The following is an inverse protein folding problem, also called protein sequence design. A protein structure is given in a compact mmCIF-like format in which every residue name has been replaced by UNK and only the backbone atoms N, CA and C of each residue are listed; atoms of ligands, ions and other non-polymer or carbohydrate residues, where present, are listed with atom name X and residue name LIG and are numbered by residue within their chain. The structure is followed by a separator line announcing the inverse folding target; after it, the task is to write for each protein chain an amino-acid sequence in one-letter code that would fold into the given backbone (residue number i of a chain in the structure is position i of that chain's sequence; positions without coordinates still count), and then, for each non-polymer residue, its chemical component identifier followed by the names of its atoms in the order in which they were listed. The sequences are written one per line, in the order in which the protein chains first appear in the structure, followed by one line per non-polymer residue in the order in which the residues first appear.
data_IF_619790425979
#
_entry.id   IF_619790425979
#
_cell.length_a   1.000
_cell.length_b   1.000
_cell.length_c   1.000
_cell.angle_alpha   90.00
_cell.angle_beta   90.00
_cell.angle_gamma   90.00
#
_symmetry.space_group_name_H-M   'P 1'
#
loop_
_entity.id
_entity.type
_entity.pdbx_description
1 polymer ?
#
# COMPACT_ATOMS: atom_id res chain seq x y z
N UNK A 1 -41.46 18.12 -40.50
CA UNK A 1 -40.15 18.93 -41.48
C UNK A 1 -39.54 19.18 -40.13
N UNK A 2 -38.25 18.35 -39.95
CA UNK A 2 -37.22 19.19 -39.25
C UNK A 2 -36.24 20.35 -40.34
N UNK A 3 -36.18 21.18 -39.39
CA UNK A 3 -36.15 22.13 -40.10
C UNK A 3 -34.20 22.13 -40.18
N UNK A 4 -33.33 22.46 -40.88
CA UNK A 4 -31.82 22.69 -41.04
C UNK A 4 -31.16 22.63 -40.24
N UNK A 5 -31.44 23.50 -39.07
CA UNK A 5 -31.03 23.85 -37.55
C UNK A 5 -31.36 22.12 -36.73
N UNK A 6 -32.17 21.94 -36.58
CA UNK A 6 -32.20 20.43 -35.95
C UNK A 6 -31.22 19.22 -35.98
N UNK A 7 -30.98 19.83 -37.49
CA UNK A 7 -30.06 18.28 -38.34
C UNK A 7 -28.14 19.06 -37.39
N UNK A 8 -28.42 20.31 -38.11
CA UNK A 8 -26.66 20.75 -37.32
C UNK A 8 -26.74 21.03 -35.49
N UNK A 9 -27.96 21.23 -34.96
CA UNK A 9 -27.64 21.01 -33.19
C UNK A 9 -27.54 19.58 -32.98
N UNK A 10 -28.07 18.54 -33.57
CA UNK A 10 -27.45 17.19 -33.43
C UNK A 10 -26.13 16.82 -33.55
N UNK A 11 -25.73 16.74 -35.04
CA UNK A 11 -24.45 16.77 -35.90
C UNK A 11 -23.67 17.66 -34.93
N UNK A 12 -23.80 18.75 -34.50
CA UNK A 12 -22.41 19.58 -33.30
C UNK A 12 -22.92 18.44 -31.93
N UNK A 13 -23.75 17.74 -31.23
CA UNK A 13 -23.68 17.11 -30.65
C UNK A 13 -23.11 15.79 -30.65
N UNK A 14 -23.29 15.49 -31.82
CA UNK A 14 -22.44 13.73 -31.84
C UNK A 14 -20.97 13.57 -32.59
N UNK A 15 -20.41 14.75 -32.55
CA UNK A 15 -19.09 14.96 -32.94
C UNK A 15 -18.59 14.95 -31.99
N UNK A 16 -17.20 13.66 -31.84
CA UNK A 16 -16.66 13.44 -30.32
C UNK A 16 -15.68 14.90 -29.93
N UNK A 17 -16.20 15.84 -28.99
CA UNK A 17 -15.39 16.38 -28.74
C UNK A 17 -14.09 16.22 -28.74
N UNK A 18 -13.05 16.93 -29.40
CA UNK A 18 -11.18 16.49 -28.99
C UNK A 18 -11.10 16.54 -27.89
N UNK A 19 -11.01 15.07 -27.17
CA UNK A 19 -10.72 14.96 -25.87
C UNK A 19 -10.47 15.89 -25.05
N UNK A 20 -11.08 16.94 -24.43
CA UNK A 20 -10.56 18.55 -23.70
C UNK A 20 -10.58 17.48 -22.59
N UNK A 21 -9.56 16.97 -22.37
CA UNK A 21 -8.84 16.54 -21.16
C UNK A 21 -8.65 17.72 -19.59
N UNK A 22 -9.89 18.22 -19.22
CA UNK A 22 -9.67 19.23 -17.96
C UNK A 22 -8.62 19.05 -16.87
N UNK A 23 -8.12 17.49 -16.96
CA UNK A 23 -6.93 17.25 -15.85
C UNK A 23 -5.73 16.54 -16.60
N UNK A 24 -4.71 17.46 -16.69
CA UNK A 24 -3.85 16.53 -17.69
C UNK A 24 -2.55 15.51 -17.42
N UNK A 25 -2.26 14.73 -18.03
CA UNK A 25 -1.89 13.38 -17.96
C UNK A 25 -0.50 13.86 -17.61
N UNK A 26 0.23 12.99 -16.35
CA UNK A 26 0.91 13.21 -16.02
C UNK A 26 1.67 14.38 -15.58
N UNK A 27 0.70 15.36 -15.12
CA UNK A 27 1.33 16.70 -14.27
C UNK A 27 0.19 16.54 -13.58
N UNK A 28 1.25 16.20 -11.67
CA UNK A 28 0.59 16.20 -10.46
C UNK A 28 0.94 17.35 -9.97
N UNK A 29 -0.22 17.90 -8.62
CA UNK A 29 0.07 18.49 -8.29
C UNK A 29 0.00 17.82 -6.97
N UNK A 30 1.03 18.32 -5.56
CA UNK A 30 1.41 17.91 -4.63
C UNK A 30 0.79 18.72 -3.06
N UNK A 31 0.40 18.46 -2.75
CA UNK A 31 0.14 18.54 -1.01
C UNK A 31 1.08 17.45 0.10
N UNK A 32 1.85 18.68 0.40
CA UNK A 32 2.85 17.89 1.48
C UNK A 32 2.14 18.36 2.96
N UNK A 33 2.01 17.23 3.63
CA UNK A 33 1.84 17.42 5.32
C UNK A 33 3.33 17.75 6.11
N UNK A 34 3.67 18.93 6.49
CA UNK A 34 4.94 18.93 7.82
C UNK A 34 4.41 19.29 9.22
N UNK A 35 2.85 19.06 9.13
CA UNK A 35 3.01 19.37 10.80
C UNK A 35 3.15 17.93 11.42
N UNK A 36 3.21 16.56 10.64
CA UNK A 36 3.93 15.36 10.87
C UNK A 36 4.70 15.15 11.63
N UNK A 37 5.59 15.60 12.40
CA UNK A 37 6.79 15.56 13.16
C UNK A 37 6.38 14.57 14.62
N UNK A 38 7.61 13.86 15.11
CA UNK A 38 7.76 12.69 16.09
C UNK A 38 6.99 11.79 16.41
N UNK A 39 6.68 10.95 15.08
CA UNK A 39 6.11 10.05 15.24
C UNK A 39 4.29 9.75 15.23
N UNK A 40 3.38 10.86 15.00
CA UNK A 40 2.38 10.84 14.98
C UNK A 40 2.01 11.45 13.68
N UNK A 41 1.04 10.65 13.02
CA UNK A 41 1.17 10.98 11.63
C UNK A 41 -0.68 11.38 11.69
N UNK A 42 -0.67 12.93 11.12
CA UNK A 42 -1.92 12.62 10.70
C UNK A 42 -1.92 14.08 9.61
N UNK A 43 -1.71 12.49 8.02
CA UNK A 43 -1.80 13.50 7.34
C UNK A 43 -2.01 12.41 5.68
N UNK A 44 -2.29 12.68 4.73
CA UNK A 44 -2.36 11.83 3.64
C UNK A 44 -1.01 11.98 2.73
N UNK A 45 -1.22 9.52 2.37
CA UNK A 45 -0.65 9.56 1.26
C UNK A 45 1.30 9.30 1.04
N UNK A 46 1.96 8.58 0.90
CA UNK A 46 3.02 8.02 0.65
C UNK A 46 3.26 7.90 2.25
N UNK A 47 3.76 6.20 2.76
CA UNK A 47 4.33 6.05 4.18
C UNK A 47 5.50 5.80 3.55
N UNK A 48 6.24 5.69 4.82
CA UNK A 48 7.63 5.22 4.60
C UNK A 48 7.80 4.24 5.68
N UNK A 49 7.60 3.15 5.27
CA UNK A 49 7.81 1.52 6.47
C UNK A 49 9.49 1.91 6.63
N UNK A 50 9.43 2.26 7.69
CA UNK A 50 10.87 1.97 8.89
C UNK A 50 10.62 0.49 10.04
N UNK A 51 11.92 -0.08 9.86
CA UNK A 51 12.21 -1.58 9.92
C UNK A 51 13.19 -1.30 10.75
N UNK A 52 13.18 -1.97 12.04
CA UNK A 52 14.76 -2.03 12.61
C UNK A 52 14.79 -3.11 14.11
N UNK A 53 16.03 -3.75 14.13
CA UNK A 53 16.16 -4.47 15.07
C UNK A 53 17.36 -4.11 16.10
N UNK A 54 17.25 -4.04 17.35
CA UNK A 54 18.14 -3.89 18.16
C UNK A 54 18.25 -4.80 19.11
N UNK A 55 19.48 -5.40 19.91
CA UNK A 55 19.29 -5.58 21.75
C UNK A 55 18.95 -4.46 22.44
N UNK A 56 19.11 -5.59 23.75
CA UNK A 56 18.83 -4.78 25.46
C UNK A 56 20.52 -4.43 25.92
N UNK A 57 21.08 -5.37 25.06
CA UNK A 57 22.91 -5.53 25.62
C UNK A 57 23.46 -5.83 24.91
N UNK A 58 25.04 -5.10 25.42
CA UNK A 58 26.14 -5.69 24.02
C UNK A 58 26.03 -7.04 24.03
N UNK A 59 26.14 -7.32 22.31
CA UNK A 59 26.06 -8.72 21.70
C UNK A 59 27.35 -8.61 21.19
N UNK A 60 28.43 -10.00 21.10
CA UNK A 60 28.84 -10.40 19.97
C UNK A 60 28.07 -11.40 18.73
N UNK A 61 27.79 -10.88 18.31
CA UNK A 61 27.46 -11.33 16.94
C UNK A 61 28.43 -12.09 15.71
N UNK A 62 28.20 -13.60 15.78
CA UNK A 62 29.23 -13.94 15.05
C UNK A 62 28.64 -13.95 13.48
N UNK A 63 27.69 -13.63 13.02
CA UNK A 63 27.44 -13.39 11.58
C UNK A 63 26.26 -12.27 11.80
N UNK A 64 26.37 -11.85 10.18
CA UNK A 64 25.64 -10.49 10.49
C UNK A 64 24.13 -10.80 9.85
N UNK A 65 23.23 -9.88 9.72
CA UNK A 65 21.88 -10.23 9.39
C UNK A 65 21.51 -10.15 7.83
N UNK A 66 20.61 -11.05 7.44
CA UNK A 66 20.66 -10.99 5.74
C UNK A 66 20.35 -9.48 5.02
N UNK A 67 20.49 -9.41 4.18
CA UNK A 67 19.93 -7.65 3.94
C UNK A 67 18.06 -7.58 3.80
N UNK A 68 17.69 -8.94 3.66
CA UNK A 68 16.51 -8.83 3.04
C UNK A 68 16.08 -9.92 4.89
N UNK A 69 16.65 -10.13 6.06
CA UNK A 69 16.28 -10.06 7.05
C UNK A 69 14.56 -9.76 7.81
N UNK A 70 14.15 -8.77 7.37
CA UNK A 70 12.89 -8.19 7.76
C UNK A 70 12.65 -7.15 6.23
N UNK A 71 11.15 -8.44 6.37
CA UNK A 71 10.41 -8.04 4.94
C UNK A 71 8.96 -7.63 5.16
N UNK A 72 7.98 -6.92 4.11
CA UNK A 72 6.66 -6.54 4.60
C UNK A 72 5.97 -7.74 4.26
N UNK A 73 4.74 -7.51 4.84
CA UNK A 73 4.20 -8.79 4.99
C UNK A 73 2.87 -8.88 3.49
N UNK A 74 2.79 -7.97 3.38
CA UNK A 74 1.64 -8.41 1.75
C UNK A 74 2.39 -6.95 1.47
N UNK A 75 3.21 -6.15 1.35
CA UNK A 75 3.79 -4.89 0.92
C UNK A 75 3.42 -3.67 1.89
N UNK A 76 3.40 -2.60 1.08
CA UNK A 76 3.20 -1.29 2.33
C UNK A 76 1.59 -1.16 3.13
N UNK A 77 0.39 -1.75 1.85
CA UNK A 77 -0.71 -1.67 2.65
C UNK A 77 -1.23 -2.41 4.00
N UNK A 78 -0.13 -3.70 4.61
CA UNK A 78 0.02 -3.93 5.81
C UNK A 78 0.32 -2.95 6.89
N UNK A 79 1.33 -1.64 6.22
CA UNK A 79 1.46 -1.03 7.24
C UNK A 79 -0.17 0.33 7.32
N UNK A 80 -1.12 0.06 6.33
CA UNK A 80 -2.42 1.17 7.09
C UNK A 80 -3.36 -0.03 8.12
N UNK A 81 -3.06 0.70 9.00
CA UNK A 81 -4.60 0.05 9.90
C UNK A 81 -6.31 0.81 9.16
N UNK A 82 -6.41 1.83 8.96
CA UNK A 82 -7.58 2.30 8.65
C UNK A 82 -7.46 3.69 8.31
N UNK A 83 -8.79 3.67 7.76
CA UNK A 83 -8.41 5.62 6.47
C UNK A 83 -10.37 5.70 6.92
N UNK A 84 -10.31 6.99 6.97
CA UNK A 84 -11.32 7.67 7.16
C UNK A 84 -11.50 8.62 5.82
N UNK A 85 -12.43 9.10 5.37
CA UNK A 85 -12.18 10.42 4.28
C UNK A 85 -13.85 11.40 4.32
N UNK A 86 -13.37 12.25 4.22
CA UNK A 86 -14.44 13.55 4.58
C UNK A 86 -14.08 14.25 3.76
N UNK A 87 -15.48 14.51 3.14
CA UNK A 87 -15.32 15.89 1.49
C UNK A 87 -16.35 16.79 1.98
N UNK A 88 -16.22 17.99 2.00
CA UNK A 88 -17.12 18.84 1.86
C UNK A 88 -17.78 18.97 3.16
N UNK A 89 -16.89 18.76 3.88
CA UNK A 89 -17.88 18.34 5.52
C UNK A 89 -18.72 16.83 5.68
N UNK A 90 -18.59 16.30 4.38
CA UNK A 90 -19.44 15.12 5.09
C UNK A 90 -18.30 13.94 4.84
N UNK A 91 -18.78 12.80 5.84
CA UNK A 91 -18.38 11.60 5.90
C UNK A 91 -18.55 10.60 4.69
N UNK A 92 -17.52 10.52 3.71
CA UNK A 92 -17.94 9.77 3.04
C UNK A 92 -17.47 8.06 2.68
N UNK A 93 -16.40 7.78 3.66
CA UNK A 93 -15.90 6.68 4.31
C UNK A 93 -15.96 6.59 5.89
N UNK A 94 -16.38 6.02 6.87
CA UNK A 94 -16.02 5.91 8.13
C UNK A 94 -14.92 5.78 8.60
N UNK A 95 -14.29 5.52 9.39
CA UNK A 95 -12.93 4.83 10.24
C UNK A 95 -13.14 3.26 10.18
N UNK A 96 -12.78 2.59 9.39
CA UNK A 96 -12.89 0.78 9.33
C UNK A 96 -11.35 0.30 9.73
N UNK A 97 -11.50 -0.39 10.97
CA UNK A 97 -10.53 -0.44 11.89
C UNK A 97 -9.91 -2.01 11.99
N UNK A 98 -10.33 -2.87 10.99
CA UNK A 98 -9.76 -4.19 10.98
C UNK A 98 -9.26 -4.59 9.73
N UNK A 99 -7.90 -4.38 9.80
CA UNK A 99 -6.61 -4.82 8.99
C UNK A 99 -6.99 -3.71 6.81
N UNK A 100 -7.74 -3.07 6.72
CA UNK A 100 -8.11 -2.40 6.41
C UNK A 100 -9.02 -3.74 5.23
N UNK A 101 -9.23 -4.81 5.68
CA UNK A 101 -10.15 -5.56 4.44
C UNK A 101 -10.46 -5.28 2.94
N UNK A 102 -10.85 -3.86 2.95
CA UNK A 102 -10.88 -3.37 1.80
C UNK A 102 -9.94 -2.75 0.92
N UNK A 103 -8.67 -2.30 1.40
CA UNK A 103 -7.34 -2.29 0.89
C UNK A 103 -6.72 -3.44 0.66
N UNK A 104 -6.26 -4.24 1.53
CA UNK A 104 -5.10 -5.43 1.94
C UNK A 104 -6.32 -6.21 0.38
N UNK A 105 -7.57 -6.68 1.04
CA UNK A 105 -8.47 -7.23 -0.05
C UNK A 105 -8.34 -7.25 -1.69
N UNK A 106 -8.24 -5.56 -1.90
CA UNK A 106 -8.54 -4.97 -3.14
C UNK A 106 -7.09 -5.36 -3.58
N UNK A 107 -6.21 -5.05 -3.12
CA UNK A 107 -4.71 -5.35 -3.66
C UNK A 107 -4.74 -6.94 -3.86
N UNK A 108 -5.36 -8.02 -3.12
CA UNK A 108 -5.67 -9.20 -3.12
C UNK A 108 -6.04 -10.01 -4.28
N UNK A 109 -7.65 -9.15 -4.35
CA UNK A 109 -8.43 -9.46 -5.31
C UNK A 109 -8.59 -8.69 -6.89
N UNK A 110 -8.78 -7.51 -6.42
CA UNK A 110 -8.84 -6.58 -7.65
C UNK A 110 -7.54 -6.56 -8.42
N UNK A 111 -6.15 -6.81 -8.19
CA UNK A 111 -4.93 -6.53 -8.85
C UNK A 111 -4.85 -8.24 -10.13
N UNK A 112 -5.23 -7.76 -11.48
CA UNK A 112 -4.79 -8.23 -12.31
C UNK A 112 -3.14 -8.42 -12.11
N UNK A 113 -2.84 -9.45 -13.42
CA UNK A 113 -1.41 -9.56 -13.15
C UNK A 113 -0.95 -8.50 -14.05
N UNK A 114 -1.64 -7.74 -15.10
CA UNK A 114 -1.47 -6.55 -16.25
C UNK A 114 -0.99 -5.31 -14.72
N UNK A 115 -1.82 -5.25 -14.15
CA UNK A 115 -1.52 -3.92 -12.32
C UNK A 115 -0.64 -4.46 -11.92
N UNK A 116 -0.10 -5.52 -11.51
CA UNK A 116 0.70 -6.15 -10.93
C UNK A 116 2.47 -5.98 -11.30
N UNK A 117 2.12 -6.51 -12.59
CA UNK A 117 3.58 -5.74 -13.68
C UNK A 117 3.60 -4.81 -13.43
N UNK A 118 2.79 -4.00 -14.17
CA UNK A 118 2.99 -2.26 -14.10
C UNK A 118 3.13 -1.55 -12.82
N UNK A 119 2.91 -2.09 -11.35
CA UNK A 119 2.66 -1.61 -10.25
C UNK A 119 3.06 -2.16 -8.75
N UNK A 120 3.60 -3.60 -8.64
CA UNK A 120 3.99 -4.18 -7.58
C UNK A 120 5.33 -3.43 -7.74
N UNK A 121 6.22 -3.47 -8.53
CA UNK A 121 7.56 -2.62 -7.68
C UNK A 121 7.54 -1.64 -7.46
N UNK A 122 6.33 -0.49 -6.88
CA UNK A 122 6.34 0.86 -6.71
C UNK A 122 5.57 0.82 -4.94
N UNK A 123 4.79 -0.62 -5.06
CA UNK A 123 4.38 -0.47 -4.10
C UNK A 123 4.56 -1.71 -2.67
N UNK A 124 5.50 -2.71 -3.13
CA UNK A 124 6.09 -3.49 -2.98
C UNK A 124 5.39 -5.06 -2.53
N UNK A 125 4.26 -4.98 -3.40
CA UNK A 125 3.32 -6.06 -3.62
C UNK A 125 3.53 -7.05 -4.29
N UNK A 126 3.61 -8.21 -3.99
CA UNK A 126 3.44 -9.86 -4.80
C UNK A 126 2.35 -10.91 -4.09
N UNK A 127 1.82 -10.98 -5.54
CA UNK A 127 0.99 -12.07 -4.69
C UNK A 127 1.17 -13.57 -4.40
N UNK A 128 1.25 -13.92 -3.47
CA UNK A 128 1.52 -15.21 -2.21
C UNK A 128 1.10 -16.28 -3.44
N UNK A 129 1.83 -17.16 -3.89
CA UNK A 129 1.82 -17.92 -4.75
C UNK A 129 3.12 -19.35 -3.75
N UNK A 130 2.65 -20.41 -3.47
CA UNK A 130 2.78 -21.71 -3.88
C UNK A 130 3.85 -21.80 -4.77
N UNK A 131 4.99 -21.88 -4.56
CA UNK A 131 5.90 -22.41 -5.62
C UNK A 131 6.82 -23.59 -5.01
N UNK A 132 7.07 -24.71 -5.35
CA UNK A 132 8.25 -26.10 -5.00
C UNK A 132 9.56 -25.22 -4.58
N UNK A 133 9.65 -25.09 -3.70
CA UNK A 133 11.43 -25.35 -3.07
C UNK A 133 12.48 -25.33 -4.27
N UNK A 134 12.97 -24.61 -4.48
CA UNK A 134 14.09 -23.83 -5.50
C UNK A 134 14.98 -24.91 -5.50
N UNK A 135 15.15 -25.66 -6.21
CA UNK A 135 15.68 -26.96 -6.58
C UNK A 135 17.62 -26.65 -5.79
N UNK A 136 17.83 -27.25 -5.05
CA UNK A 136 19.27 -27.31 -4.13
C UNK A 136 19.21 -28.66 -3.63
N UNK A 137 20.63 -29.41 -3.44
CA UNK A 137 20.66 -31.03 -3.52
C UNK A 137 20.44 -31.21 -2.28
N UNK A 138 19.45 -30.77 -1.64
CA UNK A 138 19.07 -31.89 -0.17
C UNK A 138 18.02 -30.85 0.56
N UNK A 139 17.00 -30.47 -1.27
CA UNK A 139 15.62 -30.24 -0.62
C UNK A 139 14.65 -31.29 -0.47
N UNK A 140 13.68 -31.09 0.88
CA UNK A 140 13.07 -32.32 0.79
C UNK A 140 11.49 -32.10 -0.32
N UNK A 141 11.23 -32.87 -0.86
CA UNK A 141 10.90 -32.99 -2.39
C UNK A 141 9.25 -33.25 -2.11
N UNK A 142 8.71 -33.09 -0.79
CA UNK A 142 7.25 -34.04 -0.19
C UNK A 142 7.10 -33.21 0.65
N UNK A 143 5.65 -32.96 1.37
CA UNK A 143 5.38 -32.86 2.64
C UNK A 143 5.53 -33.28 3.61
N UNK A 144 5.11 -35.26 3.25
CA UNK A 144 5.25 -36.30 3.86
C UNK A 144 6.89 -36.21 4.75
N UNK A 145 7.85 -36.05 3.88
CA UNK A 145 9.37 -35.93 4.30
C UNK A 145 9.61 -34.60 5.07
N UNK A 146 9.10 -33.31 5.49
CA UNK A 146 8.51 -32.35 6.35
C UNK A 146 8.71 -32.65 7.75
N UNK A 147 9.36 -32.22 8.21
CA UNK A 147 10.38 -32.90 9.44
C UNK A 147 8.88 -32.04 10.29
N UNK A 148 8.04 -32.12 11.00
CA UNK A 148 6.54 -31.54 12.13
C UNK A 148 7.05 -29.98 12.43
N UNK A 149 8.60 -30.60 13.15
CA UNK A 149 9.26 -28.99 13.86
C UNK A 149 9.55 -28.15 12.69
N UNK A 150 9.74 -28.36 11.81
CA UNK A 150 10.16 -27.62 10.47
C UNK A 150 9.19 -26.96 9.84
N UNK A 151 7.62 -27.01 10.15
CA UNK A 151 6.86 -27.05 9.38
C UNK A 151 5.98 -26.17 11.10
N UNK A 152 5.95 -26.69 12.12
CA UNK A 152 5.21 -26.53 13.12
C UNK A 152 5.88 -26.32 14.38
N UNK A 153 6.33 -24.88 14.96
CA UNK A 153 6.29 -24.60 15.91
C UNK A 153 5.69 -25.17 17.03
N UNK A 154 5.78 -25.67 18.42
CA UNK A 154 4.67 -25.93 19.21
C UNK A 154 4.46 -24.54 20.40
N UNK A 155 5.84 -23.91 20.02
CA UNK A 155 5.94 -22.16 20.91
C UNK A 155 5.29 -21.51 20.40
N UNK A 156 5.34 -21.07 18.79
CA UNK A 156 5.47 -19.96 18.21
C UNK A 156 4.64 -20.82 16.71
N UNK A 157 2.95 -20.69 17.33
CA UNK A 157 2.02 -21.23 16.45
C UNK A 157 2.09 -20.80 15.04
N UNK A 158 1.29 -21.93 14.08
CA UNK A 158 1.37 -21.50 12.75
C UNK A 158 1.21 -20.17 12.41
N UNK A 159 1.74 -19.03 12.27
CA UNK A 159 1.14 -17.89 11.82
C UNK A 159 2.85 -16.73 11.41
N UNK A 160 2.96 -17.01 10.34
CA UNK A 160 3.22 -15.95 9.52
C UNK A 160 5.13 -15.63 9.68
N UNK A 161 5.71 -16.92 10.27
CA UNK A 161 7.52 -16.82 9.95
C UNK A 161 8.78 -17.45 9.12
N UNK A 162 8.08 -18.45 8.49
CA UNK A 162 9.14 -18.96 7.83
C UNK A 162 8.56 -18.78 6.17
N UNK A 163 9.68 -17.78 5.29
CA UNK A 163 8.98 -16.75 4.61
C UNK A 163 9.23 -18.05 2.96
N UNK A 164 10.67 -18.48 2.88
CA UNK A 164 10.95 -18.60 1.61
C UNK A 164 11.22 -20.46 1.16
N UNK A 165 10.74 -20.81 2.01
CA UNK A 165 10.77 -22.81 1.21
C UNK A 165 9.17 -22.99 1.07
N UNK A 166 7.89 -22.08 0.58
CA UNK A 166 6.73 -22.24 0.34
C UNK A 166 6.23 -20.97 -0.09
N UNK A 167 6.19 -19.59 0.74
CA UNK A 167 5.73 -18.68 0.41
C UNK A 167 6.44 -17.76 -0.85
N UNK A 168 6.23 -18.06 -2.33
CA UNK A 168 6.71 -17.52 -3.36
C UNK A 168 6.88 -15.81 -3.20
N UNK A 169 6.03 -15.44 -2.88
CA UNK A 169 5.27 -13.99 -2.71
C UNK A 169 6.76 -13.18 -1.48
N UNK A 170 6.41 -14.16 -0.78
CA UNK A 170 7.45 -13.41 0.50
C UNK A 170 8.98 -13.57 0.21
N UNK A 171 9.32 -14.48 -0.90
CA UNK A 171 10.39 -14.83 -1.57
C UNK A 171 10.67 -13.23 -2.67
N UNK A 172 9.81 -12.85 -3.04
CA UNK A 172 9.40 -11.84 -4.54
C UNK A 172 9.59 -10.71 -3.76
N UNK A 173 8.88 -10.19 -2.89
CA UNK A 173 9.18 -9.02 -2.23
C UNK A 173 10.50 -9.19 -1.22
N UNK A 174 11.03 -10.23 -0.82
CA UNK A 174 12.30 -10.00 -0.73
C UNK A 174 13.57 -9.61 -1.27
N UNK A 175 13.30 -9.27 -2.64
CA UNK A 175 13.80 -9.16 -4.11
C UNK A 175 13.74 -7.85 -4.02
N UNK A 176 12.66 -7.05 -3.03
CA UNK A 176 12.25 -5.48 -3.35
C UNK A 176 13.19 -4.62 -2.27
N UNK A 177 14.17 -5.87 -1.41
CA UNK A 177 13.98 -5.52 0.21
C UNK A 177 15.58 -4.50 -0.04
N UNK A 178 16.48 -4.44 -0.78
CA UNK A 178 17.61 -3.52 -1.36
C UNK A 178 18.31 -3.99 -2.07
N UNK A 179 19.34 -3.04 -2.24
CA UNK A 179 20.21 -3.45 -3.59
C UNK A 179 21.23 -3.50 -2.42
N UNK A 180 22.35 -4.44 -2.70
CA UNK A 180 23.93 -4.60 -2.00
C UNK A 180 24.53 -3.79 -2.46
N UNK A 181 24.91 -3.17 -1.01
CA UNK A 181 25.89 -1.95 -1.58
C UNK A 181 27.55 -2.30 -1.15
N UNK A 182 27.56 -3.91 -1.21
CA UNK A 182 29.03 -4.21 -1.16
C UNK A 182 29.98 -3.39 -2.28
N UNK A 183 30.77 -3.02 -2.20
CA UNK A 183 31.95 -2.85 -3.43
C UNK A 183 31.67 -4.31 -4.19
N UNK A 184 31.58 -3.61 -5.42
CA UNK A 184 31.78 -5.10 -6.66
C UNK A 184 30.55 -5.12 -7.15
N UNK A 185 29.21 -5.07 -6.61
CA UNK A 185 28.12 -5.19 -6.72
C UNK A 185 27.88 -4.56 -8.24
N UNK A 186 26.79 -4.49 -9.21
CA UNK A 186 26.77 -4.02 -10.43
C UNK A 186 25.76 -2.53 -10.04
N UNK A 187 24.94 -2.90 -9.21
CA UNK A 187 24.53 -1.79 -7.95
C UNK A 187 24.86 -0.93 -7.93
N UNK A 188 25.59 -1.09 -6.58
CA UNK A 188 26.80 -0.15 -5.82
C UNK A 188 27.59 0.32 -6.95
N UNK A 189 28.04 -0.40 -7.98
CA UNK A 189 28.62 0.93 -9.09
C UNK A 189 28.14 1.41 -10.12
N UNK A 190 27.14 1.65 -10.44
CA UNK A 190 25.70 2.67 -10.89
C UNK A 190 25.62 3.36 -10.30
N UNK A 191 24.82 2.71 -8.77
CA UNK A 191 24.06 4.00 -8.08
C UNK A 191 25.06 4.60 -7.49
N UNK A 192 25.85 3.95 -6.50
CA UNK A 192 27.45 4.86 -5.89
C UNK A 192 26.84 4.41 -4.22
N UNK A 193 27.59 5.57 -3.44
CA UNK A 193 26.71 5.20 -2.12
C UNK A 193 25.39 5.50 -1.81
N UNK A 194 25.43 5.61 0.16
CA UNK A 194 23.81 5.53 0.67
C UNK A 194 22.78 6.76 -0.68
N UNK A 195 23.55 8.32 -0.29
CA UNK A 195 23.09 9.61 -0.57
C UNK A 195 22.21 9.32 -2.20
N UNK A 196 23.39 8.45 -2.90
CA UNK A 196 22.92 8.42 -4.44
C UNK A 196 21.32 7.32 -4.43
N UNK A 197 21.37 6.05 -3.52
CA UNK A 197 19.92 5.78 -3.66
C UNK A 197 19.06 6.30 -2.45
N UNK A 198 18.94 7.55 -1.83
CA UNK A 198 17.86 7.80 -1.00
C UNK A 198 17.58 8.87 -2.47
N UNK A 199 18.18 9.51 -3.06
CA UNK A 199 17.53 10.34 -4.50
C UNK A 199 17.06 9.82 -5.17
N UNK A 200 17.22 8.33 -5.20
CA UNK A 200 15.54 7.52 -6.36
C UNK A 200 15.21 7.28 -5.68
N UNK A 201 14.75 7.13 -4.35
CA UNK A 201 14.10 6.70 -3.77
C UNK A 201 13.94 5.03 -3.72
N UNK A 202 14.94 4.32 -3.89
CA UNK A 202 15.04 3.04 -3.82
C UNK A 202 15.39 2.63 -2.09
N UNK A 203 14.81 1.23 -1.80
CA UNK A 203 14.96 0.59 -0.31
C UNK A 203 16.14 0.54 0.26
N UNK A 204 16.39 1.22 1.03
CA UNK A 204 17.82 1.28 2.15
C UNK A 204 17.56 0.60 3.17
N UNK A 205 19.03 -0.53 3.41
CA UNK A 205 19.49 -1.38 4.03
C UNK A 205 20.46 -0.95 4.86
N UNK A 206 20.55 -1.41 6.13
CA UNK A 206 21.92 -1.10 6.75
C UNK A 206 21.76 -2.73 7.59
N UNK A 207 22.62 -3.14 7.46
CA UNK A 207 23.30 -4.54 8.15
C UNK A 207 24.47 -4.30 9.18
N UNK A 208 24.29 -4.84 10.24
CA UNK A 208 25.41 -4.23 11.70
C UNK A 208 26.46 -5.59 10.70
N UNK A 209 27.62 -5.42 10.50
CA UNK A 209 28.70 -6.38 10.29
C UNK A 209 28.87 -7.38 11.58
N UNK A 210 29.48 -8.51 11.65
CA UNK A 210 29.81 -9.46 12.42
C UNK A 210 30.43 -8.70 13.24
N UNK A 211 30.55 -8.95 14.54
CA UNK A 211 31.61 -8.20 15.79
C UNK A 211 30.60 -7.67 16.92
N UNK A 212 31.09 -6.99 17.65
CA UNK A 212 30.72 -6.37 18.82
C UNK A 212 29.72 -5.28 18.68
N UNK A 213 28.64 -5.47 18.90
CA UNK A 213 27.15 -4.45 18.88
C UNK A 213 26.92 -4.09 20.13
N UNK A 214 27.06 -2.70 20.18
CA UNK A 214 26.58 -1.94 21.37
C UNK A 214 25.07 -2.35 21.94
N UNK A 215 24.75 -1.89 22.83
CA UNK A 215 23.50 -2.44 23.42
C UNK A 215 22.68 -1.07 22.95
N UNK A 216 21.45 -1.06 22.18
CA UNK A 216 20.82 -0.24 21.77
C UNK A 216 21.25 -0.14 20.19
N UNK A 217 22.20 -0.70 20.35
CA UNK A 217 22.86 -0.23 18.54
C UNK A 217 21.81 -1.43 17.47
N UNK A 218 21.86 -0.82 16.68
CA UNK A 218 21.30 -1.56 15.39
C UNK A 218 21.80 -2.61 14.80
N UNK A 219 21.36 -3.70 14.79
CA UNK A 219 21.33 -5.25 14.23
C UNK A 219 21.08 -4.74 12.60
N UNK A 220 19.90 -4.61 12.36
CA UNK A 220 19.48 -3.80 10.86
C UNK A 220 18.29 -2.75 11.03
N UNK A 221 18.42 -2.14 9.93
CA UNK A 221 17.72 -0.57 9.69
C UNK A 221 17.26 -1.24 8.25
N UNK A 222 15.99 -0.92 8.04
CA UNK A 222 15.64 -0.70 6.47
C UNK A 222 14.73 0.36 6.40
N UNK A 223 14.81 1.23 5.45
CA UNK A 223 13.66 2.12 4.95
C UNK A 223 13.19 2.17 3.49
N UNK A 224 11.78 1.60 3.10
CA UNK A 224 11.02 1.76 2.12
C UNK A 224 10.25 3.29 2.08
N UNK A 225 10.01 3.58 0.65
CA UNK A 225 9.43 4.41 0.15
C UNK A 225 8.24 3.67 -0.42
N UNK A 226 6.84 4.12 0.50
CA UNK A 226 5.47 3.18 0.06
C UNK A 226 5.08 3.90 -1.15
N UNK A 227 4.50 3.80 -2.01
CA UNK A 227 3.57 4.58 -2.98
C UNK A 227 2.50 3.47 -2.91
N UNK A 228 1.07 4.27 -2.32
CA UNK A 228 -0.35 4.10 -2.38
C UNK A 228 -0.92 4.56 -2.92
N UNK A 229 -1.59 3.38 -3.84
CA UNK A 229 -3.22 4.70 -4.90
C UNK A 229 -4.35 5.11 -4.08
N UNK A 230 -4.74 5.67 -4.26
CA UNK A 230 -5.96 7.05 -3.49
C UNK A 230 -7.60 5.77 -3.75
N UNK A 231 -7.61 5.21 -5.05
CA UNK A 231 -8.23 4.26 -4.98
C UNK A 231 -8.23 3.19 -4.63
N UNK A 232 -7.47 2.56 -3.87
CA UNK A 232 -6.91 1.32 -2.92
C UNK A 232 -7.39 1.70 -2.28
N UNK A 233 -7.48 1.93 -1.13
CA UNK A 233 -7.37 3.05 0.17
C UNK A 233 -9.12 2.67 0.53
N UNK A 234 -9.73 3.05 -0.38
CA UNK A 234 -10.84 4.01 -0.57
C UNK A 234 -11.49 3.94 -2.24
N UNK A 235 -13.17 3.04 -1.77
CA UNK A 235 -14.07 3.13 -3.11
C UNK A 235 -14.25 4.62 -3.28
N UNK A 236 -14.52 5.51 -2.64
CA UNK A 236 -14.80 6.55 -3.33
C UNK A 236 -14.21 7.06 -4.50
N UNK A 237 -12.77 6.91 -4.08
CA UNK A 237 -11.91 7.37 -4.75
C UNK A 237 -11.37 6.67 -6.31
N UNK A 238 -12.14 5.64 -6.61
CA UNK A 238 -12.77 5.07 -7.97
C UNK A 238 -14.09 5.13 -8.10
N UNK A 239 -14.97 5.93 -7.58
CA UNK A 239 -16.36 5.62 -8.04
C UNK A 239 -16.35 7.11 -8.59
N UNK A 240 -15.74 8.60 -7.31
CA UNK A 240 -15.98 9.74 -7.65
C UNK A 240 -15.53 10.39 -8.67
N UNK A 241 -16.53 10.63 -9.83
CA UNK A 241 -16.29 11.59 -10.70
C UNK A 241 -15.06 12.89 -10.51
N UNK A 242 -14.29 13.34 -11.29
CA UNK A 242 -13.35 13.83 -11.50
C UNK A 242 -13.60 15.51 -10.70
N UNK A 243 -13.49 15.65 -9.53
CA UNK A 243 -14.24 17.46 -9.32
C UNK A 243 -13.43 18.08 -8.88
N UNK A 244 -13.56 19.42 -9.32
CA UNK A 244 -12.87 20.78 -8.44
C UNK A 244 -13.11 20.85 -7.64
N UNK A 245 -12.39 22.18 -6.73
CA UNK A 245 -12.81 22.99 -5.56
C UNK A 245 -13.13 22.17 -4.46
N UNK A 246 -12.73 20.42 -5.02
CA UNK A 246 -12.97 19.81 -3.49
C UNK A 246 -12.53 20.04 -2.12
N UNK A 247 -12.68 20.25 -1.15
CA UNK A 247 -11.97 20.24 0.54
C UNK A 247 -12.32 18.77 1.08
N UNK A 248 -11.32 18.98 1.50
CA UNK A 248 -11.49 17.09 2.60
C UNK A 248 -10.36 16.97 3.23
N UNK A 249 -10.68 15.96 4.58
CA UNK A 249 -9.58 15.35 4.55
C UNK A 249 -9.45 14.04 4.71
N UNK A 250 -8.41 13.05 4.53
CA UNK A 250 -8.18 11.79 4.83
C UNK A 250 -7.49 11.18 5.73
N UNK A 251 -7.58 10.89 6.57
CA UNK A 251 -7.02 10.15 7.99
C UNK A 251 -6.85 8.61 7.81
N UNK A 252 -5.25 8.67 7.56
CA UNK A 252 -4.72 7.47 7.20
C UNK A 252 -4.26 6.74 9.40
N UNK A 253 -4.87 5.61 9.36
CA UNK A 253 -4.20 5.22 10.87
C UNK A 253 -3.05 4.14 9.91
N UNK A 254 -1.91 4.20 10.80
CA UNK A 254 -0.63 3.02 10.59
C UNK A 254 -0.74 1.79 11.19
N UNK A 255 -0.41 0.55 11.22
CA UNK A 255 -0.05 -0.60 12.23
C UNK A 255 1.74 -0.19 12.23
N UNK A 256 1.67 0.14 13.91
CA UNK A 256 2.89 -0.31 14.37
C UNK A 256 3.26 -1.27 15.56
N UNK A 257 4.15 -2.13 15.48
CA UNK A 257 4.61 -3.11 15.88
C UNK A 257 6.22 -2.90 16.65
N UNK A 258 6.27 -3.35 17.94
CA UNK A 258 7.28 -3.82 18.46
C UNK A 258 7.64 -5.56 18.88
N UNK A 259 7.82 -6.57 18.34
CA UNK A 259 8.30 -7.86 18.20
C UNK A 259 9.45 -8.06 19.34
N UNK A 260 9.45 -8.34 20.34
CA UNK A 260 10.56 -9.07 21.01
C UNK A 260 11.01 -10.25 21.17
N UNK A 261 12.26 -10.86 20.68
CA UNK A 261 12.71 -12.07 19.97
C UNK A 261 13.83 -12.41 21.29
N UNK A 262 13.38 -13.77 21.79
CA UNK A 262 14.49 -14.17 22.90
C UNK A 262 15.23 -15.45 22.33
N UNK A 263 16.50 -15.31 22.16
CA UNK A 263 16.86 -16.42 21.91
C UNK A 263 17.55 -17.49 22.65
N UNK A 264 16.92 -18.85 22.60
CA UNK A 264 17.21 -20.10 23.52
C UNK A 264 18.47 -20.73 23.36
N UNK A 265 19.25 -20.71 22.41
CA UNK A 265 20.57 -21.27 21.66
C UNK A 265 21.30 -20.47 20.91
N UNK A 266 22.59 -20.57 21.39
CA UNK A 266 23.78 -19.53 20.60
C UNK A 266 23.66 -20.03 18.63
N UNK A 267 23.23 -19.45 17.83
CA UNK A 267 23.33 -19.55 16.70
C UNK A 267 22.69 -18.80 15.67
N UNK A 268 22.24 -19.29 14.32
CA UNK A 268 21.58 -18.33 13.87
C UNK A 268 20.22 -17.94 14.19
N UNK A 269 19.32 -17.24 14.29
CA UNK A 269 18.28 -16.64 14.82
C UNK A 269 17.50 -17.42 13.60
N UNK A 270 16.41 -18.57 14.54
CA UNK A 270 15.72 -19.31 13.43
C UNK A 270 14.48 -19.56 14.32
N UNK A 271 13.62 -20.23 13.65
CA UNK A 271 12.24 -20.81 14.37
C UNK A 271 11.89 -21.51 15.48
N UNK A 272 13.42 -22.69 15.81
CA UNK A 272 13.06 -23.97 16.91
C UNK A 272 14.26 -23.10 17.46
N UNK A 273 14.42 -22.11 17.75
CA UNK A 273 15.52 -21.46 18.33
C UNK A 273 15.34 -19.99 19.14
N UNK A 274 13.86 -19.73 19.31
CA UNK A 274 13.70 -18.25 19.55
C UNK A 274 11.91 -18.42 20.17
N UNK A 275 11.86 -17.64 21.38
CA UNK A 275 11.07 -17.43 22.06
C UNK A 275 10.59 -15.93 21.10
N UNK A 276 9.18 -15.44 20.70
CA UNK A 276 8.55 -14.67 20.05
C UNK A 276 7.30 -13.61 21.08
N UNK A 277 7.47 -12.54 21.31
CA UNK A 277 6.57 -12.28 21.53
C UNK A 277 6.15 -10.68 20.99
N UNK A 278 4.79 -10.63 20.41
CA UNK A 278 4.50 -9.04 19.81
C UNK A 278 3.57 -8.50 20.07
N UNK A 279 3.81 -7.15 20.72
CA UNK A 279 3.45 -6.64 21.43
C UNK A 279 3.12 -5.18 19.97
N UNK A 280 1.98 -4.88 19.60
CA UNK A 280 1.14 -4.12 19.00
C UNK A 280 1.27 -2.23 19.65
N UNK A 281 1.81 -1.45 18.98
CA UNK A 281 2.03 0.05 19.55
C UNK A 281 0.91 0.59 19.44
N UNK A 282 0.66 0.45 18.02
CA UNK A 282 -0.27 1.44 17.54
C UNK A 282 -1.15 0.44 15.92
N UNK A 283 -2.37 0.08 15.98
CA UNK A 283 -3.01 -0.59 15.24
C UNK A 283 -3.32 -1.87 15.62
N UNK A 284 -3.80 -2.91 14.56
CA UNK A 284 -4.41 -4.03 15.17
C UNK A 284 -3.43 -5.04 14.21
N UNK A 285 -2.28 -4.51 13.65
CA UNK A 285 -1.63 -6.29 13.04
C UNK A 285 -0.19 -5.93 12.90
N UNK A 286 0.47 -6.92 12.98
CA UNK A 286 2.20 -6.57 13.20
C UNK A 286 2.06 -6.81 11.27
N UNK A 287 3.17 -5.40 10.73
CA UNK A 287 2.98 -5.41 9.09
C UNK A 287 4.19 -5.80 8.47
N UNK A 288 5.08 -6.67 9.13
CA UNK A 288 6.67 -7.39 9.20
C UNK A 288 6.50 -8.57 9.06
N UNK A 289 7.34 -9.68 8.39
CA UNK A 289 7.55 -10.85 8.28
C UNK A 289 9.62 -10.62 8.82
N UNK A 290 9.53 -11.74 9.59
CA UNK A 290 11.23 -11.81 9.71
C UNK A 290 11.77 -12.89 8.57
N UNK A 291 12.20 -12.75 8.12
CA UNK A 291 12.76 -13.90 7.29
C UNK A 291 13.68 -14.61 7.25
N UNK A 292 13.85 -15.88 7.90
CA UNK A 292 14.35 -16.76 8.13
C UNK A 292 15.58 -17.72 7.34
N UNK A 293 15.57 -17.26 6.03
CA UNK A 293 15.65 -17.93 4.20
C UNK A 293 16.20 -16.87 3.57
N UNK A 294 17.50 -16.66 3.64
CA UNK A 294 17.49 -15.27 2.65
C UNK A 294 16.91 -15.73 1.21
N UNK A 295 16.74 -15.16 -0.03
CA UNK A 295 16.90 -15.37 -1.09
C UNK A 295 18.39 -14.89 -1.75
N UNK A 296 19.14 -14.65 -0.99
CA UNK A 296 19.86 -14.84 -2.00
C UNK A 296 21.17 -15.70 -1.24
N UNK A 297 20.73 -16.77 -0.32
CA UNK A 297 20.66 -17.94 0.04
C UNK A 297 20.83 -19.12 -1.12
N UNK A 298 21.76 -19.38 -1.72
CA UNK A 298 21.58 -20.51 -3.08
C UNK A 298 21.10 -22.05 -3.33
N UNK A 299 21.15 -22.71 -2.06
CA UNK A 299 21.50 -23.86 -1.91
C UNK A 299 20.82 -24.87 -0.94
N UNK A 300 20.55 -24.58 0.53
CA UNK A 300 20.32 -25.04 1.67
C UNK A 300 18.93 -24.37 2.58
N UNK A 301 18.38 -25.65 3.09
CA UNK A 301 17.08 -25.44 4.32
C UNK A 301 17.82 -24.99 5.23
N UNK A 302 19.05 -24.36 5.61
CA UNK A 302 19.81 -24.05 6.80
C UNK A 302 18.70 -22.60 6.72
N UNK A 303 18.56 -22.01 7.71
CA UNK A 303 18.44 -20.94 8.31
C UNK A 303 19.59 -20.02 8.04
N UNK A 304 19.22 -18.72 7.84
CA UNK A 304 20.58 -17.74 7.54
C UNK A 304 20.12 -16.51 7.97
N UNK A 305 21.49 -15.64 8.16
CA UNK A 305 21.41 -14.27 8.54
C UNK A 305 21.97 -14.26 10.23
N UNK A 306 21.09 -13.42 10.76
CA UNK A 306 21.90 -12.70 11.77
C UNK A 306 21.79 -14.07 12.83
N UNK A 307 22.99 -14.31 13.76
CA UNK A 307 23.62 -15.63 14.85
C UNK A 307 24.22 -14.90 15.46
N UNK A 308 23.67 -14.78 17.01
CA UNK A 308 23.75 -14.35 18.59
C UNK A 308 24.18 -15.00 19.64
N UNK A 309 24.64 -15.17 21.00
CA UNK A 309 24.46 -16.32 21.51
C UNK A 309 23.45 -16.19 21.90
N UNK A 310 23.19 -17.21 23.24
CA UNK A 310 22.17 -17.73 23.79
C UNK A 310 21.19 -16.35 24.59
N UNK A 311 20.00 -16.52 25.07
CA UNK A 311 19.09 -15.67 25.62
C UNK A 311 19.43 -14.16 25.14
N UNK A 312 20.09 -13.85 24.46
CA UNK A 312 20.11 -12.39 23.64
C UNK A 312 18.66 -12.09 23.15
N UNK A 313 18.46 -11.02 23.84
CA UNK A 313 17.00 -10.09 23.72
C UNK A 313 17.28 -9.48 22.64
N UNK A 314 16.52 -9.68 21.29
CA UNK A 314 16.23 -8.55 20.25
C UNK A 314 14.88 -7.95 19.98
N UNK A 315 15.05 -6.28 19.56
CA UNK A 315 13.64 -5.65 19.66
C UNK A 315 13.41 -5.67 18.22
N UNK A 316 12.38 -5.83 17.70
CA UNK A 316 12.54 -5.46 15.95
C UNK A 316 11.11 -4.56 15.97
N UNK A 317 10.96 -3.18 15.50
CA UNK A 317 10.35 -2.53 15.41
C UNK A 317 10.04 -1.97 13.89
N UNK A 318 8.38 -2.03 14.03
CA UNK A 318 8.35 -1.32 12.87
C UNK A 318 7.21 -0.55 12.77
N UNK A 319 7.40 0.79 12.22
CA UNK A 319 6.44 2.04 12.30
C UNK A 319 6.46 2.24 10.56
N UNK A 320 5.62 3.63 10.54
CA UNK A 320 5.62 4.55 9.46
C UNK A 320 6.59 5.85 10.24
N UNK A 321 7.87 5.98 9.76
CA UNK A 321 8.69 7.04 10.26
C UNK A 321 9.60 7.91 9.30
N UNK A 322 9.70 9.14 9.18
CA UNK A 322 10.84 10.12 8.46
C UNK A 322 11.63 10.06 9.50
N UNK A 323 11.91 9.66 10.31
CA UNK A 323 12.92 10.37 11.23
C UNK A 323 14.64 9.55 10.41
N UNK A 324 15.60 9.61 10.94
CA UNK A 324 16.88 8.71 10.49
C UNK A 324 17.46 8.03 11.80
N UNK A 325 17.76 6.69 11.36
CA UNK A 325 18.05 5.65 12.75
C UNK A 325 19.59 5.99 13.06
N UNK A 326 19.54 6.85 14.28
CA UNK A 326 21.11 6.53 15.09
C UNK A 326 21.85 5.16 14.56
N UNK A 327 23.53 5.30 13.92
CA UNK A 327 23.99 4.40 14.25
C UNK A 327 24.08 3.37 13.17
N UNK A 328 22.97 3.78 11.74
CA UNK A 328 22.89 2.68 11.06
C UNK A 328 23.64 3.72 9.60
N UNK A 329 23.76 5.07 9.77
CA UNK A 329 24.34 6.00 8.22
C UNK A 329 23.46 5.91 7.67
N UNK A 330 21.94 5.57 7.35
CA UNK A 330 20.89 5.71 6.38
C UNK A 330 19.87 6.67 6.55
N UNK A 331 19.15 6.92 6.25
CA UNK A 331 17.82 7.70 6.53
C UNK A 331 16.90 7.86 5.25
N UNK A 332 15.68 8.01 5.78
CA UNK A 332 14.45 7.88 4.66
C UNK A 332 15.19 8.70 3.54
N UNK A 333 14.29 8.47 2.75
CA UNK A 333 14.57 8.85 1.08
C UNK A 333 13.64 10.89 1.43
N UNK A 334 12.71 10.44 2.13
CA UNK A 334 12.09 11.77 2.25
C UNK A 334 11.43 11.96 3.68
N UNK A 335 11.43 12.73 4.42
CA UNK A 335 11.19 12.76 5.81
C UNK A 335 9.55 13.45 6.10
N UNK A 336 9.18 13.19 5.14
CA UNK A 336 7.30 13.84 4.62
C UNK A 336 6.84 13.02 3.62
N UNK A 337 4.82 13.32 4.13
CA UNK A 337 4.36 12.37 3.58
C UNK A 337 3.78 13.12 2.30
N UNK A 338 3.32 12.68 0.95
CA UNK A 338 2.80 13.53 -0.09
C UNK A 338 1.46 12.89 -1.10
N UNK A 339 0.57 13.85 -0.96
CA UNK A 339 -0.98 12.92 -1.73
C UNK A 339 -0.29 14.19 -3.07
N UNK A 340 -0.15 13.22 -4.31
CA UNK A 340 -0.42 13.00 -5.30
C UNK A 340 -1.76 13.47 -6.09
N UNK A 341 -2.29 14.30 -6.81
CA UNK A 341 -3.80 14.25 -6.78
C UNK A 341 -3.07 14.84 -8.85
N UNK A 342 -4.01 14.38 -10.02
CA UNK A 342 -3.66 15.30 -11.23
C UNK A 342 -4.18 16.82 -11.01
N UNK A 343 -3.25 17.31 -12.00
CA UNK A 343 -3.30 18.85 -11.87
C UNK A 343 -4.85 19.34 -13.06
N UNK A 344 -5.53 19.71 -12.35
CA UNK A 344 -6.21 20.48 -13.38
C UNK A 344 -6.10 21.85 -14.02
N UNK A 345 -6.54 21.77 -15.21
CA UNK A 345 -6.09 22.73 -16.07
C UNK A 345 -7.51 23.84 -16.80
N UNK A 346 -7.68 24.50 -16.27
CA UNK A 346 -8.85 25.80 -16.37
C UNK A 346 -9.28 26.17 -17.91
N UNK A 347 -10.42 25.32 -18.14
CA UNK A 347 -11.00 25.75 -19.46
C UNK A 347 -12.10 25.77 -19.33
N UNK A 348 -12.47 27.17 -20.15
CA UNK A 348 -13.57 28.16 -19.71
C UNK A 348 -15.19 27.38 -20.17
N UNK A 349 -14.91 26.94 -21.63
CA UNK A 349 -15.90 26.14 -22.10
C UNK A 349 -16.67 24.98 -21.27
N UNK A 350 -15.56 24.19 -21.12
CA UNK A 350 -15.67 22.57 -20.20
C UNK A 350 -16.56 23.34 -18.93
N UNK A 351 -15.52 24.51 -18.27
CA UNK A 351 -16.30 24.51 -17.26
C UNK A 351 -17.57 25.08 -16.87
N UNK A 352 -17.91 25.90 -18.06
CA UNK A 352 -19.24 26.47 -18.47
C UNK A 352 -20.65 25.77 -18.84
N UNK A 353 -20.24 24.44 -19.34
CA UNK A 353 -20.67 23.17 -19.93
C UNK A 353 -21.19 22.27 -18.11
N UNK A 354 -20.26 22.31 -17.47
CA UNK A 354 -20.09 21.57 -16.48
C UNK A 354 -21.13 22.56 -15.12
N UNK A 355 -21.40 23.31 -15.43
CA UNK A 355 -21.77 24.59 -14.05
C UNK A 355 -23.42 24.96 -14.60
N UNK A 356 -23.64 24.61 -16.08
CA UNK A 356 -24.83 24.72 -16.90
C UNK A 356 -26.25 23.90 -16.05
N UNK A 357 -27.28 24.67 -15.37
CA UNK A 357 -28.17 23.97 -14.87
C UNK A 357 -29.32 23.73 -16.31
N UNK A 358 -28.96 22.11 -17.53
CA UNK A 358 -30.16 21.98 -18.05
C UNK A 358 -31.57 22.22 -17.76
N UNK A 359 -32.60 23.06 -18.00
CA UNK A 359 -33.73 23.09 -18.02
C UNK A 359 -34.47 22.58 -18.81
N UNK A 360 -35.16 21.88 -19.27
CA UNK A 360 -36.00 21.34 -20.92
C UNK A 360 -37.65 21.84 -20.36
N UNK A 361 -37.93 22.14 -21.18
CA UNK A 361 -39.55 22.65 -21.53
C UNK A 361 -40.10 21.40 -22.00
N UNK A 362 -41.17 20.55 -21.98
CA UNK A 362 -41.56 20.00 -22.39
C UNK A 362 -43.23 20.28 -22.52
N UNK A 363 -43.47 19.89 -23.93
CA UNK A 363 -44.96 20.76 -24.14
C UNK A 363 -45.67 18.85 -24.58
N UNK A 364 -46.19 18.75 -22.82
CA UNK A 364 -46.78 17.52 -22.92
C UNK A 364 -48.41 17.57 -24.00
N UNK A 365 -48.83 16.90 -25.04
CA UNK A 365 -50.39 17.12 -25.66
C UNK A 365 -51.13 16.21 -24.62
N UNK A 366 -51.93 16.62 -24.12
CA UNK A 366 -52.57 15.37 -23.15
C UNK A 366 -54.50 15.62 -24.29
N UNK A 367 -53.95 14.77 -24.80
CA UNK A 367 -55.92 14.44 -25.72
C UNK A 367 -56.63 13.58 -24.46
N UNK A 368 -57.92 14.66 -24.30
CA UNK A 368 -58.79 13.71 -23.67
C UNK A 368 -60.10 13.41 -24.55
N UNK A 369 -60.04 12.09 -24.70
CA UNK A 369 -61.06 11.60 -25.83
C UNK A 369 -62.64 11.34 -25.04
N UNK A 370 -63.48 12.34 -25.40
CA UNK A 370 -65.01 11.95 -24.94
C UNK A 370 -65.66 11.17 -26.39
N UNK A 371 -67.11 10.45 -25.92
CA UNK A 371 -67.94 9.28 -26.11
C UNK A 371 -69.08 10.64 -25.83
N UNK A 372 -70.11 11.13 -27.01
CA UNK A 372 -71.22 11.78 -26.26
C UNK A 372 -72.34 11.26 -27.82
N UNK A 373 -73.48 10.73 -26.88
CA UNK A 373 -74.67 10.25 -27.70
C UNK A 373 -75.35 11.51 -28.63
N UNK A 374 -75.93 11.31 -29.94
CA UNK A 374 -76.46 12.35 -30.54
C UNK A 374 -77.77 12.98 -29.77
N UNK A 375 -77.75 14.31 -29.30
CA UNK A 375 -78.94 15.01 -28.80
C UNK A 375 -78.82 15.11 -27.40
N UNK A 376 -77.34 14.70 -26.70
CA UNK A 376 -77.31 14.48 -25.18
C UNK A 376 -76.12 16.05 -24.85
N UNK A 377 -76.74 16.81 -23.88
CA UNK A 377 -76.19 18.06 -23.48
C UNK A 377 -74.93 17.05 -22.35
N UNK A 378 -73.38 17.30 -22.68
CA UNK A 378 -72.60 17.22 -21.80
C UNK A 378 -71.74 18.43 -21.19
N UNK A 379 -71.87 17.82 -19.71
CA UNK A 379 -70.46 18.86 -19.20
C UNK A 379 -69.16 18.44 -18.50
N UNK A 380 -68.34 19.09 -18.70
CA UNK A 380 -67.15 18.58 -18.19
C UNK A 380 -65.85 19.10 -17.94
N UNK A 381 -65.10 18.98 -16.39
CA UNK A 381 -64.51 20.05 -15.77
C UNK A 381 -62.85 19.45 -16.22
N UNK A 382 -62.29 20.30 -17.14
CA UNK A 382 -61.00 19.81 -17.20
C UNK A 382 -59.73 20.46 -16.38
N UNK A 383 -59.03 19.29 -15.48
CA UNK A 383 -58.10 20.27 -14.38
C UNK A 383 -56.93 19.78 -14.93
N UNK A 384 -56.09 20.63 -14.92
CA UNK A 384 -54.79 20.55 -15.27
C UNK A 384 -53.87 20.42 -13.67
N UNK A 385 -53.37 18.99 -13.40
CA UNK A 385 -52.58 18.98 -12.28
C UNK A 385 -51.27 19.27 -12.88
N UNK A 386 -50.72 20.71 -12.43
CA UNK A 386 -49.23 21.14 -12.89
C UNK A 386 -48.19 20.24 -11.78
N UNK A 387 -47.99 18.96 -12.34
CA UNK A 387 -47.00 18.78 -11.88
C UNK A 387 -45.01 19.60 -11.65
N UNK A 388 -45.28 19.93 -10.35
CA UNK A 388 -44.04 20.54 -9.41
C UNK A 388 -43.09 19.26 -9.42
N UNK A 389 -42.00 19.18 -10.22
CA UNK A 389 -40.52 18.43 -10.35
C UNK A 389 -39.28 19.28 -10.07
#
# INVERSE_FOLDING_TARGET
MSTASDISAFEHSVEPAPAETLFRDKKWTYIQDSTSNTGQYSGQIQSFDHLFASCFSSVISTGACSIDQLVPKAGAWQFIDSVQVVIDGTTVQTNQVHENVNATFKALTEWDYNTYLRQGQTSNFVIDEYASPAAGSSLIQYLDNVTTSSFMNSTVGEFGLSNTLLNKGAYDRSLFTALDQQANKLAFDVMGSTANIQAVSKPQVYVAPAGSVANGAPFYVAHYLACIKLKDICDYFKKCPMQKNTRGFIYINYNSSSTTITTNSTGVVAPGTIAVSNNMQFGNTCPILWNFYSAVSTATLSPTGLNVPASTILTVTADVNGTATSGSGIAPSQAFSRLLVPTYSPNPSADNALIQKKTFRYFERVTNKFTVQAGQSFTWTITNVLFQM
#
